data_IF_463024551241
#
_entry.id   IF_463024551241
#
_cell.length_a   1.000
_cell.length_b   1.000
_cell.length_c   1.000
_cell.angle_alpha   90.00
_cell.angle_beta   90.00
_cell.angle_gamma   90.00
#
_symmetry.space_group_name_H-M   'P 1'
#
loop_
_entity.id
_entity.type
_entity.pdbx_description
1 polymer ?
#
# COMPACT_ATOMS: atom_id res chain seq x y z
N UNK A 1 40.96 -54.18 23.41
CA UNK A 1 40.49 -52.99 24.15
C UNK A 1 40.67 -51.47 23.54
N UNK A 2 40.19 -50.87 22.23
CA UNK A 2 39.98 -49.79 21.73
C UNK A 2 42.03 -49.40 21.35
N UNK A 3 41.93 -49.94 20.39
CA UNK A 3 41.14 -49.72 18.65
C UNK A 3 40.49 -48.26 18.49
N UNK A 4 41.34 -47.69 17.17
CA UNK A 4 40.73 -46.92 16.35
C UNK A 4 40.74 -45.87 16.44
N UNK A 5 41.52 -45.20 16.28
CA UNK A 5 41.55 -43.67 15.14
C UNK A 5 43.10 -42.86 14.79
N UNK A 6 43.98 -43.53 14.18
CA UNK A 6 44.81 -42.74 13.79
C UNK A 6 45.06 -43.54 12.11
N UNK A 7 44.79 -43.24 11.01
CA UNK A 7 45.03 -43.31 9.86
C UNK A 7 44.71 -44.61 8.97
N UNK A 8 43.48 -44.27 7.87
CA UNK A 8 43.50 -44.60 6.74
C UNK A 8 42.59 -43.66 6.32
N UNK A 9 43.83 -42.14 5.28
CA UNK A 9 44.18 -42.74 4.56
C UNK A 9 43.17 -42.23 3.05
N UNK A 10 43.10 -41.52 2.69
CA UNK A 10 43.09 -41.23 1.25
C UNK A 10 42.57 -42.10 -0.04
N UNK A 11 41.63 -41.72 -0.60
CA UNK A 11 40.95 -41.79 -1.90
C UNK A 11 39.77 -40.97 -2.38
N UNK A 12 40.53 -40.31 -3.30
CA UNK A 12 39.54 -39.61 -4.35
C UNK A 12 38.44 -38.30 -4.32
N UNK A 13 38.61 -36.94 -4.73
CA UNK A 13 38.06 -36.67 -6.30
C UNK A 13 36.89 -36.51 -6.22
N UNK A 14 36.27 -34.69 -6.11
CA UNK A 14 35.47 -34.45 -7.06
C UNK A 14 34.08 -34.10 -6.53
N UNK A 15 33.77 -32.72 -6.74
CA UNK A 15 32.69 -32.06 -6.82
C UNK A 15 31.46 -32.13 -6.47
N UNK A 16 31.18 -30.45 -5.72
CA UNK A 16 29.78 -29.94 -6.03
C UNK A 16 28.78 -30.64 -4.69
N UNK A 17 28.23 -29.18 -3.92
CA UNK A 17 26.90 -28.58 -3.55
C UNK A 17 26.26 -29.76 -2.24
N UNK A 18 25.86 -28.58 -1.63
CA UNK A 18 24.52 -29.12 -0.92
C UNK A 18 24.29 -28.82 0.36
N UNK A 19 23.81 -27.54 0.74
CA UNK A 19 22.60 -27.32 1.81
C UNK A 19 22.85 -27.90 3.31
N UNK A 20 22.66 -27.52 4.14
CA UNK A 20 22.04 -27.32 5.51
C UNK A 20 22.93 -26.86 6.41
N UNK A 21 22.67 -25.82 7.73
CA UNK A 21 21.50 -24.97 7.95
C UNK A 21 22.00 -24.42 9.30
N UNK A 22 22.03 -23.50 9.29
CA UNK A 22 21.35 -22.75 11.02
C UNK A 22 21.40 -21.13 10.49
N UNK A 23 20.05 -21.01 9.97
CA UNK A 23 19.11 -19.99 10.16
C UNK A 23 18.78 -19.04 11.48
N UNK A 24 20.16 -18.22 12.32
CA UNK A 24 19.06 -17.28 12.93
C UNK A 24 19.31 -15.84 12.20
N UNK A 25 18.60 -14.89 11.82
CA UNK A 25 18.39 -14.07 11.50
C UNK A 25 18.22 -13.24 10.19
N UNK A 26 17.40 -14.50 9.57
CA UNK A 26 16.11 -14.15 9.08
C UNK A 26 14.67 -13.88 9.29
N UNK A 27 14.29 -13.68 10.05
CA UNK A 27 12.60 -13.23 11.03
C UNK A 27 12.65 -12.21 11.08
N UNK A 28 12.67 -11.13 10.00
CA UNK A 28 12.13 -9.88 9.88
C UNK A 28 12.22 -9.37 8.72
N UNK A 29 13.17 -9.48 7.78
CA UNK A 29 13.20 -8.85 6.16
C UNK A 29 12.16 -9.48 5.23
N UNK A 30 11.62 -10.67 5.67
CA UNK A 30 10.79 -11.14 4.59
C UNK A 30 9.33 -10.18 4.48
N UNK A 31 8.13 -9.92 5.88
CA UNK A 31 7.26 -9.74 6.27
C UNK A 31 7.56 -8.59 5.45
N UNK A 32 8.66 -7.22 5.40
CA UNK A 32 8.31 -6.09 5.38
C UNK A 32 8.33 -5.88 3.47
N UNK A 33 8.97 -7.17 2.66
CA UNK A 33 8.98 -7.17 1.18
C UNK A 33 7.89 -7.28 0.53
N UNK A 34 6.53 -7.51 1.27
CA UNK A 34 5.66 -7.59 0.69
C UNK A 34 4.42 -6.72 1.38
N UNK A 35 4.70 -5.39 2.32
CA UNK A 35 4.04 -5.17 2.98
C UNK A 35 4.09 -3.15 2.47
N UNK A 36 2.91 -2.45 1.91
CA UNK A 36 2.80 -1.15 1.74
C UNK A 36 2.33 -0.17 3.24
N UNK A 37 3.26 1.01 3.52
CA UNK A 37 2.52 1.41 4.50
C UNK A 37 2.98 2.80 4.11
N UNK A 38 2.31 3.56 5.04
CA UNK A 38 2.36 5.17 5.54
C UNK A 38 1.70 6.29 5.83
N UNK A 39 1.68 7.16 5.84
CA UNK A 39 0.87 8.25 6.24
C UNK A 39 0.83 9.18 5.06
N UNK A 40 -0.87 9.62 5.67
CA UNK A 40 -1.68 10.80 4.44
C UNK A 40 -0.86 11.80 5.44
N UNK A 41 -0.93 13.29 4.70
CA UNK A 41 -1.20 14.43 5.03
C UNK A 41 -2.16 15.19 5.64
N UNK A 42 -2.49 15.07 7.32
CA UNK A 42 -3.71 15.98 7.38
C UNK A 42 -5.19 16.42 6.49
N UNK A 43 -5.89 16.34 6.46
CA UNK A 43 -6.72 17.01 6.03
C UNK A 43 -8.23 17.66 6.65
N UNK A 44 -7.74 18.93 6.43
CA UNK A 44 -8.77 20.37 6.61
C UNK A 44 -10.34 20.27 5.72
N UNK A 45 -11.69 20.51 6.31
CA UNK A 45 -12.27 20.64 5.27
C UNK A 45 -13.16 21.09 5.84
N UNK A 46 -13.89 22.51 5.08
CA UNK A 46 -15.80 22.88 5.70
C UNK A 46 -16.66 22.57 5.34
N UNK A 47 -17.36 22.00 5.83
CA UNK A 47 -19.09 22.06 5.58
C UNK A 47 -19.78 22.79 6.22
N UNK A 48 -20.74 22.63 5.22
CA UNK A 48 -22.18 23.16 6.06
C UNK A 48 -23.83 22.57 6.45
N UNK A 49 -24.04 23.19 7.30
CA UNK A 49 -25.06 22.31 7.64
C UNK A 49 -26.33 23.26 8.34
N UNK A 50 -27.50 23.05 8.09
CA UNK A 50 -28.26 24.23 8.29
C UNK A 50 -27.70 25.59 8.07
N UNK A 51 -26.86 25.76 7.31
CA UNK A 51 -26.41 27.28 7.50
C UNK A 51 -25.80 27.40 8.25
N UNK A 52 -25.15 26.79 8.94
CA UNK A 52 -23.76 26.86 9.64
C UNK A 52 -22.78 26.39 9.32
N UNK A 53 -21.31 27.01 9.25
CA UNK A 53 -20.38 26.38 9.31
C UNK A 53 -19.77 25.51 9.97
N UNK A 54 -19.03 24.61 9.84
CA UNK A 54 -17.89 23.69 10.58
C UNK A 54 -16.98 23.27 10.04
N UNK A 55 -15.89 23.36 10.80
CA UNK A 55 -14.89 23.00 10.26
C UNK A 55 -14.14 21.37 10.67
N UNK A 56 -14.31 20.29 9.64
CA UNK A 56 -13.50 19.10 10.11
C UNK A 56 -12.07 19.06 9.99
N UNK A 57 -11.74 18.43 10.84
CA UNK A 57 -9.92 17.98 10.68
C UNK A 57 -9.81 17.02 10.94
N UNK A 58 -9.62 16.00 9.94
CA UNK A 58 -9.01 14.34 9.69
C UNK A 58 -7.49 14.46 10.50
N UNK A 59 -6.98 13.99 11.49
CA UNK A 59 -5.37 13.72 11.78
C UNK A 59 -5.18 12.25 11.48
N UNK A 60 -3.68 12.23 11.26
CA UNK A 60 -2.92 11.12 11.73
C UNK A 60 -3.38 9.90 11.22
N UNK A 61 -3.76 9.91 9.70
CA UNK A 61 -3.76 9.27 8.51
C UNK A 61 -3.14 8.27 8.13
N UNK A 62 -3.30 7.42 8.56
CA UNK A 62 -2.08 5.73 8.15
C UNK A 62 -2.67 5.12 7.19
N UNK A 63 -2.10 4.87 5.95
CA UNK A 63 -2.44 3.89 5.37
C UNK A 63 -1.46 2.29 5.05
N UNK A 64 -2.12 1.06 5.05
CA UNK A 64 -1.41 0.03 5.06
C UNK A 64 -1.53 -1.44 4.57
N UNK A 65 -1.02 -1.86 3.68
CA UNK A 65 -1.48 -3.02 2.44
C UNK A 65 -0.78 -4.18 2.37
N UNK A 66 -1.31 -5.02 1.78
CA UNK A 66 -0.23 -6.16 0.98
C UNK A 66 -0.15 -6.07 -0.36
N UNK A 67 1.30 -6.11 -0.41
CA UNK A 67 1.83 -6.35 -2.23
C UNK A 67 0.96 -7.80 -2.29
N UNK A 68 0.40 -8.14 -3.51
CA UNK A 68 -0.13 -9.12 -4.50
C UNK A 68 0.59 -9.69 -5.30
N UNK A 69 0.23 -9.25 -6.48
CA UNK A 69 0.67 -8.73 -7.22
C UNK A 69 1.39 -7.83 -8.20
N UNK A 70 2.69 -8.22 -8.84
CA UNK A 70 3.52 -7.11 -9.54
C UNK A 70 3.03 -7.57 -11.05
N UNK A 71 2.92 -6.78 -12.25
CA UNK A 71 2.31 -7.52 -13.84
C UNK A 71 2.56 -6.12 -14.39
N UNK A 72 3.41 -6.78 -15.87
CA UNK A 72 3.52 -5.75 -16.58
C UNK A 72 2.68 -5.69 -17.67
N UNK A 73 2.37 -4.61 -18.15
CA UNK A 73 1.22 -4.79 -19.10
C UNK A 73 1.25 -4.59 -20.56
N UNK A 74 2.05 -3.45 -20.44
CA UNK A 74 2.74 -3.09 -21.66
C UNK A 74 4.17 -2.49 -22.00
N UNK A 75 5.40 -3.01 -22.60
CA UNK A 75 6.62 -2.77 -22.48
C UNK A 75 6.43 -2.20 -24.11
N UNK A 76 6.65 -0.45 -24.45
CA UNK A 76 6.62 0.13 -25.67
C UNK A 76 7.88 0.32 -24.93
N UNK A 77 8.80 1.09 -26.24
CA UNK A 77 10.19 0.95 -26.06
C UNK A 77 10.56 1.86 -25.10
N UNK A 78 9.90 2.73 -25.00
CA UNK A 78 9.61 4.09 -24.17
C UNK A 78 9.36 4.30 -22.62
N UNK A 79 8.35 3.60 -22.27
CA UNK A 79 7.18 3.65 -21.26
C UNK A 79 6.97 2.14 -21.06
N UNK A 80 6.98 1.40 -19.70
CA UNK A 80 6.45 0.32 -19.36
C UNK A 80 5.40 0.32 -18.30
N UNK A 81 4.39 -0.25 -18.42
CA UNK A 81 2.99 0.13 -17.42
C UNK A 81 2.58 -1.02 -16.63
N UNK A 82 2.91 -0.81 -15.22
CA UNK A 82 3.35 -1.80 -14.50
C UNK A 82 2.21 -1.85 -13.78
N UNK A 83 0.82 -2.77 -13.61
CA UNK A 83 0.12 -3.27 -12.44
C UNK A 83 0.57 -3.46 -10.90
N UNK A 84 0.07 -2.69 -10.07
CA UNK A 84 0.20 -3.72 -9.11
C UNK A 84 -0.89 -3.85 -8.34
N UNK A 85 -1.08 -4.95 -7.29
CA UNK A 85 -2.54 -5.41 -6.56
C UNK A 85 -2.11 -5.36 -5.65
N UNK A 86 -2.84 -4.99 -4.49
CA UNK A 86 -3.07 -4.97 -3.48
C UNK A 86 -4.21 -5.19 -2.34
N UNK A 87 -3.89 -6.17 -1.46
CA UNK A 87 -5.01 -6.94 -0.90
C UNK A 87 -4.80 -6.20 0.72
N UNK A 88 -6.09 -6.63 1.52
CA UNK A 88 -6.04 -6.31 2.97
C UNK A 88 -5.55 -4.72 3.31
N UNK A 89 -6.41 -3.74 2.29
CA UNK A 89 -5.97 -2.64 2.13
C UNK A 89 -6.73 -2.00 2.79
N UNK A 90 -5.93 -1.33 4.17
CA UNK A 90 -6.67 -0.43 5.09
C UNK A 90 -5.99 1.27 5.44
N UNK A 91 -6.79 2.01 5.55
CA UNK A 91 -7.01 3.71 5.53
C UNK A 91 -7.38 4.14 7.12
N UNK A 92 -6.97 4.27 7.84
CA UNK A 92 -6.85 4.41 9.15
C UNK A 92 -6.88 6.12 9.63
N UNK A 93 -8.47 6.93 9.95
CA UNK A 93 -8.00 7.83 10.37
C UNK A 93 -8.23 8.00 12.66
N UNK A 94 -7.11 8.42 12.61
CA UNK A 94 -7.15 7.92 14.09
C UNK A 94 -8.15 9.09 15.11
N UNK A 95 -8.11 10.28 14.58
CA UNK A 95 -8.55 11.43 14.97
C UNK A 95 -9.43 12.54 14.42
N UNK A 96 -10.41 12.38 14.41
CA UNK A 96 -11.25 13.51 13.95
C UNK A 96 -11.74 14.55 14.76
N UNK A 97 -11.35 15.89 14.47
CA UNK A 97 -12.46 17.03 14.97
C UNK A 97 -13.24 17.59 14.19
N UNK A 98 -13.99 18.06 14.64
CA UNK A 98 -15.42 18.69 14.18
C UNK A 98 -16.17 20.39 15.13
N UNK A 99 -15.53 21.52 14.61
CA UNK A 99 -15.70 22.95 15.31
C UNK A 99 -16.58 23.30 14.35
N UNK A 100 -17.57 23.59 15.42
CA UNK A 100 -18.68 24.89 14.84
C UNK A 100 -18.58 26.12 15.90
N UNK A 101 -19.57 27.05 15.69
CA UNK A 101 -19.52 28.38 16.98
C UNK A 101 -19.83 27.92 18.16
N UNK A 102 -20.79 27.06 18.36
CA UNK A 102 -21.37 26.62 19.94
C UNK A 102 -21.34 24.61 19.66
N UNK A 103 -21.18 24.66 18.89
CA UNK A 103 -20.69 22.57 18.32
C UNK A 103 -19.34 22.41 18.41
N UNK A 104 -19.08 20.86 18.76
CA UNK A 104 -17.86 20.70 18.88
C UNK A 104 -17.72 19.18 19.03
N UNK A 105 -17.38 18.22 18.23
CA UNK A 105 -17.23 16.91 18.50
C UNK A 105 -15.64 16.56 18.09
N UNK A 106 -15.08 15.35 18.59
CA UNK A 106 -14.38 14.63 18.68
C UNK A 106 -14.27 13.14 18.73
N UNK A 107 -13.75 12.34 17.48
CA UNK A 107 -14.29 11.27 17.32
C UNK A 107 -12.77 10.10 16.63
N UNK A 108 -12.74 9.01 16.93
CA UNK A 108 -11.49 8.04 16.59
C UNK A 108 -11.57 6.88 16.64
N UNK A 109 -11.38 6.11 16.81
CA UNK A 109 -9.88 5.94 14.65
C UNK A 109 -11.32 5.92 14.31
N UNK A 110 -11.13 5.84 13.04
CA UNK A 110 -12.02 5.34 11.78
C UNK A 110 -11.32 4.57 11.26
N UNK A 111 -12.37 3.50 10.80
CA UNK A 111 -11.23 2.22 10.04
C UNK A 111 -11.89 2.80 8.12
N UNK A 112 -11.19 2.64 7.07
CA UNK A 112 -11.65 2.34 5.86
C UNK A 112 -10.82 1.38 5.09
N UNK A 113 -11.47 0.26 4.35
CA UNK A 113 -11.19 -0.84 4.36
C UNK A 113 -11.26 -0.46 2.91
N UNK A 114 -10.17 -0.67 1.72
CA UNK A 114 -10.22 -0.30 0.64
C UNK A 114 -9.68 -1.94 -0.35
N UNK A 115 -10.53 -2.28 -1.06
CA UNK A 115 -10.37 -3.24 -1.83
C UNK A 115 -11.36 -4.33 -0.90
N UNK A 116 -12.45 -4.30 -0.68
CA UNK A 116 -13.11 -5.58 -0.47
C UNK A 116 -13.73 -6.04 -1.08
N UNK A 117 -14.27 -5.68 -2.00
CA UNK A 117 -15.07 -7.04 -3.14
C UNK A 117 -13.60 -7.78 -4.10
N UNK A 118 -12.63 -6.49 -4.52
CA UNK A 118 -11.79 -7.32 -5.57
C UNK A 118 -10.25 -5.72 -4.92
N UNK A 119 -9.07 -6.44 -5.14
CA UNK A 119 -8.02 -6.44 -5.11
C UNK A 119 -7.92 -4.93 -5.30
N UNK A 120 -7.23 -3.63 -4.81
CA UNK A 120 -6.91 -2.74 -4.68
C UNK A 120 -5.86 -2.54 -6.17
N UNK A 121 -6.24 -1.93 -7.60
CA UNK A 121 -5.06 -1.63 -8.38
C UNK A 121 -4.54 -0.40 -8.40
N UNK A 122 -2.98 -0.61 -8.53
CA UNK A 122 -2.27 0.82 -8.73
C UNK A 122 -1.78 1.12 -10.04
N UNK A 123 -1.38 1.40 -11.54
CA UNK A 123 -0.51 1.53 -12.48
C UNK A 123 -0.06 2.44 -11.98
N UNK A 124 1.52 2.05 -12.32
CA UNK A 124 2.40 2.60 -12.63
C UNK A 124 3.01 3.04 -13.78
N UNK A 125 3.45 4.19 -14.24
CA UNK A 125 3.98 4.25 -15.43
C UNK A 125 5.55 4.71 -15.57
N UNK A 126 6.23 3.75 -15.47
CA UNK A 126 7.63 3.67 -15.14
C UNK A 126 8.36 4.08 -16.66
N UNK A 127 9.53 4.70 -16.56
CA UNK A 127 10.70 4.88 -17.40
C UNK A 127 12.16 4.35 -17.24
N UNK A 128 12.52 3.49 -18.19
CA UNK A 128 13.86 2.75 -17.86
C UNK A 128 14.87 4.07 -18.23
N UNK A 129 15.95 4.63 -17.31
CA UNK A 129 16.74 5.86 -17.61
C UNK A 129 18.18 4.67 -18.29
N UNK A 130 19.31 5.49 -18.05
CA UNK A 130 20.30 5.20 -18.86
C UNK A 130 21.39 4.38 -18.01
N UNK A 131 21.13 4.81 -17.13
CA UNK A 131 21.82 3.74 -15.69
C UNK A 131 21.30 2.21 -15.61
N UNK A 132 19.99 2.29 -16.37
CA UNK A 132 18.78 1.08 -16.25
C UNK A 132 17.53 0.94 -14.95
N UNK A 133 18.01 2.33 -14.15
CA UNK A 133 17.23 2.41 -12.82
C UNK A 133 15.84 2.80 -13.61
N UNK A 134 15.02 2.49 -12.96
CA UNK A 134 13.35 3.10 -13.17
C UNK A 134 13.26 3.94 -13.01
N UNK A 135 12.86 5.07 -13.54
CA UNK A 135 12.16 6.27 -12.84
C UNK A 135 10.46 6.38 -12.71
N UNK A 136 9.53 6.69 -12.17
CA UNK A 136 8.60 7.00 -12.15
C UNK A 136 8.08 7.96 -12.88
N UNK A 137 7.29 7.64 -13.87
CA UNK A 137 6.63 8.92 -14.73
C UNK A 137 5.36 9.41 -14.22
N UNK A 138 3.93 8.35 -14.41
CA UNK A 138 2.94 8.69 -13.57
C UNK A 138 2.54 7.61 -12.60
N UNK A 139 1.39 8.19 -12.10
CA UNK A 139 0.71 6.76 -10.77
C UNK A 139 -0.86 7.04 -10.98
N UNK A 140 -1.16 5.67 -11.25
CA UNK A 140 -3.16 5.60 -11.02
C UNK A 140 -3.38 4.86 -10.22
N UNK A 141 -4.32 5.69 -9.40
CA UNK A 141 -5.09 4.82 -8.62
C UNK A 141 -6.73 3.98 -9.03
N UNK A 142 -6.76 2.85 -9.24
CA UNK A 142 -8.37 2.01 -9.80
C UNK A 142 -9.17 1.65 -8.25
N UNK A 143 -9.74 2.98 -7.38
CA UNK A 143 -10.63 2.54 -6.63
C UNK A 143 -12.23 2.77 -7.09
N UNK A 144 -13.06 2.18 -6.79
CA UNK A 144 -14.39 2.24 -7.31
C UNK A 144 -15.11 2.44 -6.06
N UNK A 145 -16.28 2.67 -6.35
CA UNK A 145 -16.98 3.35 -5.22
C UNK A 145 -17.97 1.75 -4.64
N UNK A 146 -18.04 1.12 -4.99
CA UNK A 146 -18.24 -0.44 -4.55
C UNK A 146 -17.68 -0.93 -3.62
N UNK A 147 -16.26 -0.82 -3.83
CA UNK A 147 -14.56 -1.78 -3.64
C UNK A 147 -14.17 -0.86 -2.28
N UNK A 148 -14.88 -0.05 -1.47
CA UNK A 148 -14.24 0.68 -0.41
C UNK A 148 -15.59 0.53 1.02
N UNK A 149 -15.09 0.18 1.99
CA UNK A 149 -16.29 0.10 2.76
C UNK A 149 -15.72 1.13 4.30
N UNK A 150 -16.43 1.83 4.83
CA UNK A 150 -16.07 3.08 5.59
C UNK A 150 -17.04 2.43 6.90
N UNK A 151 -16.19 2.31 8.15
CA UNK A 151 -16.23 1.92 9.42
C UNK A 151 -17.12 3.15 10.47
N UNK A 152 -17.47 2.71 11.22
CA UNK A 152 -18.24 3.47 12.38
C UNK A 152 -16.72 3.77 13.18
N UNK A 153 -16.73 5.25 13.82
CA UNK A 153 -15.93 5.62 14.68
C UNK A 153 -15.76 4.70 15.98
N UNK A 154 -14.79 4.18 16.15
CA UNK A 154 -14.87 3.53 17.46
C UNK A 154 -15.06 4.62 18.80
N UNK A 155 -14.91 5.55 18.89
CA UNK A 155 -15.73 6.50 19.80
C UNK A 155 -15.90 7.79 19.27
N UNK A 156 -17.07 8.40 19.85
CA UNK A 156 -17.53 9.81 19.90
C UNK A 156 -17.90 10.50 20.92
N UNK A 157 -17.11 11.94 21.08
CA UNK A 157 -17.50 12.80 21.94
C UNK A 157 -17.99 13.81 21.50
N UNK A 158 -19.64 14.14 21.35
CA UNK A 158 -20.07 15.83 21.45
C UNK A 158 -20.83 16.11 22.37
N UNK A 159 -20.18 17.79 21.92
CA UNK A 159 -21.15 18.77 22.90
C UNK A 159 -21.64 19.84 21.85
N UNK A 160 -23.21 20.39 22.12
CA UNK A 160 -23.49 21.56 21.84
C UNK A 160 -25.16 20.99 21.12
N UNK A 161 -25.92 21.83 21.02
CA UNK A 161 -27.46 21.81 20.87
C UNK A 161 -27.26 20.94 19.35
N UNK A 162 -28.10 19.74 19.00
CA UNK A 162 -28.33 19.23 17.81
C UNK A 162 -27.41 18.36 17.72
N UNK A 163 -25.91 18.41 18.23
CA UNK A 163 -25.03 17.55 17.73
C UNK A 163 -24.67 16.40 19.14
N UNK A 164 -25.03 15.56 18.57
CA UNK A 164 -25.00 14.25 19.52
C UNK A 164 -23.84 13.21 18.39
N UNK A 165 -23.66 12.17 19.23
CA UNK A 165 -22.79 11.17 19.18
C UNK A 165 -23.27 10.55 17.74
N UNK A 166 -24.30 10.05 17.42
CA UNK A 166 -25.36 9.63 16.64
C UNK A 166 -25.42 9.77 15.33
N UNK A 167 -25.50 11.30 15.73
CA UNK A 167 -25.59 12.42 14.53
C UNK A 167 -24.00 12.43 13.87
N UNK A 168 -22.87 12.96 14.65
CA UNK A 168 -21.88 12.75 14.25
C UNK A 168 -20.99 11.36 13.35
N UNK A 169 -21.33 10.17 14.32
CA UNK A 169 -21.05 9.25 13.52
C UNK A 169 -21.63 8.91 12.22
N UNK A 170 -22.89 9.35 12.01
CA UNK A 170 -23.38 8.75 11.05
C UNK A 170 -23.14 10.18 9.88
N UNK A 171 -23.13 11.14 10.05
CA UNK A 171 -22.60 12.48 9.61
C UNK A 171 -21.45 12.11 8.76
N UNK A 172 -20.12 11.42 9.69
CA UNK A 172 -18.78 10.97 9.76
C UNK A 172 -18.78 10.24 8.14
N UNK A 173 -19.19 9.26 8.71
CA UNK A 173 -19.38 8.06 7.50
C UNK A 173 -20.08 8.35 6.49
N UNK A 174 -20.97 9.34 6.40
CA UNK A 174 -21.95 9.82 5.44
C UNK A 174 -21.19 10.50 4.44
N UNK A 175 -20.01 11.33 5.03
CA UNK A 175 -19.55 12.69 4.67
C UNK A 175 -18.58 12.13 3.72
N UNK A 176 -17.58 10.97 4.39
CA UNK A 176 -16.37 10.32 3.84
C UNK A 176 -16.57 9.19 2.97
N UNK A 177 -18.12 8.94 2.44
CA UNK A 177 -18.34 8.48 1.64
C UNK A 177 -18.81 9.17 0.30
N UNK A 178 -19.42 10.34 0.49
CA UNK A 178 -19.65 11.43 -0.35
C UNK A 178 -18.21 12.23 -1.04
N UNK A 179 -17.38 11.63 -0.25
CA UNK A 179 -16.09 12.68 -1.19
C UNK A 179 -15.00 11.45 -1.52
N UNK A 180 -15.74 10.84 -1.71
CA UNK A 180 -14.49 9.70 -2.45
C UNK A 180 -13.35 10.48 -3.48
N UNK A 181 -13.90 11.20 -4.28
CA UNK A 181 -12.92 11.86 -5.36
C UNK A 181 -12.08 12.61 -4.58
N UNK A 182 -11.85 13.45 -3.03
CA UNK A 182 -11.18 13.82 -2.49
C UNK A 182 -10.25 12.49 -2.08
N UNK A 183 -10.53 11.93 -1.29
CA UNK A 183 -9.79 10.45 -1.19
C UNK A 183 -9.10 9.94 -1.73
N UNK A 184 -9.24 9.94 -3.11
CA UNK A 184 -9.01 9.15 -4.30
C UNK A 184 -7.48 10.05 -4.35
N UNK A 185 -7.54 11.23 -5.03
CA UNK A 185 -6.77 12.31 -4.71
C UNK A 185 -5.77 12.36 -3.68
N UNK A 186 -5.95 12.19 -2.41
CA UNK A 186 -4.80 12.03 -1.19
C UNK A 186 -4.28 10.99 -0.96
N UNK A 187 -5.02 9.89 -1.75
CA UNK A 187 -4.28 8.22 -1.51
C UNK A 187 -3.06 8.54 -3.27
N UNK A 188 -3.62 8.94 -3.94
CA UNK A 188 -3.24 9.12 -4.96
C UNK A 188 -1.87 9.87 -5.03
N UNK A 189 -1.81 11.50 -3.82
CA UNK A 189 -0.32 12.07 -3.53
C UNK A 189 0.72 11.26 -2.96
N UNK A 190 0.39 9.56 -2.65
CA UNK A 190 1.08 9.09 -1.57
C UNK A 190 1.82 8.11 -2.36
N UNK A 191 1.16 7.91 -4.08
CA UNK A 191 1.58 6.62 -4.57
C UNK A 191 2.88 6.54 -4.82
N UNK A 192 3.51 7.65 -5.06
CA UNK A 192 5.25 7.78 -4.88
C UNK A 192 5.98 7.15 -4.03
N UNK A 193 5.28 7.28 -2.80
CA UNK A 193 5.96 6.40 -1.31
C UNK A 193 5.59 4.80 -1.52
N UNK A 194 4.41 4.69 -2.12
CA UNK A 194 4.13 3.21 -2.41
C UNK A 194 4.97 2.79 -3.82
N UNK A 195 5.18 3.18 -4.56
CA UNK A 195 6.24 3.20 -6.00
C UNK A 195 8.04 2.28 -4.82
N UNK A 196 8.12 3.71 -4.17
CA UNK A 196 9.49 3.27 -3.44
C UNK A 196 9.58 2.47 -2.51
N UNK A 197 8.06 1.76 -2.04
CA UNK A 197 8.27 0.68 -1.36
C UNK A 197 8.43 -1.04 -2.07
N UNK A 198 7.81 -0.73 -3.22
CA UNK A 198 8.22 -1.98 -3.90
C UNK A 198 8.61 -2.04 -5.16
N UNK A 199 9.47 -1.31 -5.61
CA UNK A 199 10.75 -0.47 -6.56
C UNK A 199 11.33 -1.71 -6.73
N UNK A 200 12.27 -2.39 -6.06
CA UNK A 200 12.85 -3.69 -6.16
C UNK A 200 12.30 -4.95 -6.76
N UNK A 201 10.65 -4.84 -6.16
CA UNK A 201 9.86 -6.19 -6.97
C UNK A 201 9.10 -6.03 -8.47
N UNK A 202 9.25 -4.40 -8.41
CA UNK A 202 9.05 -3.96 -9.92
C UNK A 202 10.26 -3.98 -10.80
N UNK A 203 11.03 -3.70 -10.37
CA UNK A 203 12.60 -4.09 -10.81
C UNK A 203 12.64 -5.47 -11.76
N UNK A 204 12.65 -6.31 -10.71
CA UNK A 204 12.52 -7.58 -10.58
C UNK A 204 11.74 -8.25 -11.74
N UNK A 205 10.64 -7.25 -12.16
CA UNK A 205 9.61 -8.13 -12.55
C UNK A 205 9.50 -7.51 -14.43
N UNK A 206 9.98 -5.85 -14.43
CA UNK A 206 10.25 -5.66 -15.60
C UNK A 206 11.74 -6.15 -16.24
N UNK A 207 12.78 -6.98 -15.56
CA UNK A 207 14.08 -7.18 -16.29
C UNK A 207 13.61 -8.37 -16.50
N UNK A 208 13.01 -8.98 -15.81
CA UNK A 208 12.74 -10.76 -16.25
C UNK A 208 11.92 -10.78 -17.58
N UNK A 209 10.99 -9.39 -18.03
CA UNK A 209 10.40 -10.10 -19.38
C UNK A 209 11.48 -9.26 -20.14
N UNK A 210 12.43 -8.73 -19.93
CA UNK A 210 13.63 -8.03 -21.42
C UNK A 210 14.19 -9.24 -21.11
N UNK A 211 14.90 -10.01 -20.42
CA UNK A 211 15.58 -10.87 -20.36
C UNK A 211 14.72 -12.53 -21.24
N UNK A 212 13.60 -12.29 -21.50
CA UNK A 212 12.32 -13.02 -22.71
C UNK A 212 12.34 -12.52 -23.76
N UNK A 213 12.86 -11.86 -23.93
CA UNK A 213 12.76 -10.41 -24.93
C UNK A 213 14.13 -10.58 -26.32
N UNK A 214 15.09 -11.45 -25.67
CA UNK A 214 16.20 -11.29 -26.29
C UNK A 214 16.82 -12.68 -26.97
N UNK A 215 16.17 -13.73 -26.85
CA UNK A 215 16.42 -14.44 -27.71
C UNK A 215 15.07 -15.76 -27.76
N UNK A 216 14.27 -15.94 -29.21
CA UNK A 216 14.12 -16.48 -29.78
C UNK A 216 13.33 -15.76 -30.73
N UNK A 217 14.50 -16.29 -32.05
CA UNK A 217 14.06 -16.54 -33.22
C UNK A 217 15.01 -17.33 -33.76
N UNK A 218 15.14 -18.59 -34.01
CA UNK A 218 16.16 -19.32 -35.02
C UNK A 218 16.02 -19.00 -36.20
N UNK A 219 17.17 -18.73 -36.78
CA UNK A 219 17.06 -18.27 -38.46
C UNK A 219 17.34 -19.86 -38.98
N UNK A 220 16.26 -20.25 -40.23
CA UNK A 220 16.67 -21.03 -41.25
C UNK A 220 16.89 -20.07 -42.35
#
# INVERSE_FOLDING_TARGET
MKDDAIRILRLFSAVLAVITSTSILQADTDRAANTVSGSVADINHTTHVMGRAFRVQFKEIKYGGKLKSVEVLDDASVQTIVQVRLSDVKLMINRTNVQGSRQHASCGPIEMKLGTIRDLVVEFEVKRNKDAELTLVDSKLKLDSDNLQIGSPRWVQAQGIGMNNSNVANGLRSGLNSNLPLLKRLLSAELPNVFRQIEDQIEGKVSAMEVVNVAELPTP
#
